data_IF_642934337720
#
_entry.id   IF_642934337720
#
_cell.length_a   1.000
_cell.length_b   1.000
_cell.length_c   1.000
_cell.angle_alpha   90.00
_cell.angle_beta   90.00
_cell.angle_gamma   90.00
#
_symmetry.space_group_name_H-M   'P 1'
#
loop_
_entity.id
_entity.type
_entity.pdbx_description
1 polymer ?
#
# COMPACT_ATOMS: atom_id res chain seq x y z
N UNK A 1 -30.85 11.92 -4.94
CA UNK A 1 -30.06 11.10 -3.31
C UNK A 1 -29.39 9.97 -4.02
N UNK A 2 -28.20 10.75 -4.36
CA UNK A 2 -27.12 9.64 -5.49
C UNK A 2 -26.20 9.71 -3.54
N UNK A 3 -26.45 8.21 -3.41
CA UNK A 3 -25.41 7.93 -1.89
C UNK A 3 -24.55 7.91 -3.04
N UNK A 4 -23.34 8.70 -3.62
CA UNK A 4 -21.71 8.49 -3.66
C UNK A 4 -21.28 7.59 -3.04
N UNK A 5 -21.02 6.06 -3.92
CA UNK A 5 -20.27 4.95 -3.10
C UNK A 5 -18.80 5.85 -2.83
N UNK A 6 -18.34 5.35 -1.68
CA UNK A 6 -17.07 5.46 -0.99
C UNK A 6 -15.99 5.06 -2.46
N UNK A 7 -15.66 6.16 -3.30
CA UNK A 7 -15.15 5.90 -3.79
C UNK A 7 -13.48 5.80 -3.13
N UNK A 8 -13.04 4.93 -2.92
CA UNK A 8 -11.98 5.01 -2.15
C UNK A 8 -10.93 4.97 -3.31
N UNK A 9 -9.69 4.89 -3.14
CA UNK A 9 -8.35 4.69 -4.07
C UNK A 9 -8.13 3.66 -4.57
N UNK A 10 -8.66 2.34 -3.45
CA UNK A 10 -8.64 0.62 -4.18
C UNK A 10 -9.64 0.40 -4.69
N UNK A 11 -10.70 1.21 -4.30
CA UNK A 11 -12.21 0.67 -5.25
C UNK A 11 -11.97 0.74 -6.38
N UNK A 12 -11.10 2.11 -7.05
CA UNK A 12 -11.37 3.08 -8.07
C UNK A 12 -10.64 1.72 -9.56
N UNK A 13 -11.76 1.39 -10.33
CA UNK A 13 -10.70 0.77 -11.28
C UNK A 13 -10.32 0.99 -12.88
N UNK A 14 -8.67 1.19 -12.42
CA UNK A 14 -8.20 1.63 -13.96
C UNK A 14 -7.87 0.06 -14.53
N UNK A 15 -8.36 -0.02 -15.68
CA UNK A 15 -8.19 -0.81 -15.92
C UNK A 15 -6.18 -1.34 -16.82
N UNK A 16 -5.62 -0.46 -16.79
CA UNK A 16 -4.02 -0.81 -16.57
C UNK A 16 -3.50 -0.80 -15.08
N UNK A 17 -4.59 -1.34 -13.95
CA UNK A 17 -4.13 -2.02 -12.56
C UNK A 17 -5.04 -3.04 -12.07
N UNK A 18 -4.15 -4.15 -11.73
CA UNK A 18 -4.34 -5.17 -11.91
C UNK A 18 -4.01 -5.86 -10.26
N UNK A 19 -4.81 -6.69 -9.70
CA UNK A 19 -4.29 -7.13 -8.66
C UNK A 19 -3.84 -8.66 -8.88
N UNK A 20 -2.37 -8.62 -8.27
CA UNK A 20 -1.81 -10.40 -9.04
C UNK A 20 -1.06 -10.49 -8.08
N UNK A 21 -1.12 -12.07 -7.82
CA UNK A 21 -0.34 -12.90 -6.73
C UNK A 21 1.20 -12.96 -6.74
N UNK A 22 1.44 -11.92 -5.68
CA UNK A 22 3.18 -11.71 -5.27
C UNK A 22 3.53 -13.24 -5.20
N UNK A 23 4.97 -13.52 -6.20
CA UNK A 23 5.48 -14.31 -6.13
C UNK A 23 6.01 -14.50 -4.89
N UNK A 24 6.96 -13.64 -4.77
CA UNK A 24 8.04 -13.14 -3.61
C UNK A 24 7.16 -13.49 -2.22
N UNK A 25 6.00 -13.14 -1.70
CA UNK A 25 5.07 -13.55 -0.63
C UNK A 25 4.76 -14.76 -0.73
N UNK A 26 4.49 -14.87 -1.87
CA UNK A 26 3.99 -16.83 -2.25
C UNK A 26 5.18 -17.89 -1.30
N UNK A 27 6.52 -17.16 -2.12
CA UNK A 27 7.87 -17.65 -1.88
C UNK A 27 7.63 -17.51 -0.16
N UNK A 28 8.02 -16.57 0.51
CA UNK A 28 8.19 -16.42 1.67
C UNK A 28 7.27 -17.19 3.06
N UNK A 29 6.04 -17.21 2.42
CA UNK A 29 5.10 -17.94 3.26
C UNK A 29 5.59 -19.66 2.88
N UNK A 30 5.89 -19.69 2.24
CA UNK A 30 6.18 -21.45 1.53
C UNK A 30 7.42 -21.79 2.65
N UNK A 31 8.26 -20.54 2.35
CA UNK A 31 9.08 -20.95 3.15
C UNK A 31 9.37 -21.35 4.73
N UNK A 32 8.30 -20.44 5.41
CA UNK A 32 7.77 -20.16 6.66
C UNK A 32 7.36 -21.37 6.93
N UNK A 33 5.91 -21.76 6.20
CA UNK A 33 5.47 -23.12 6.67
C UNK A 33 6.38 -24.01 6.43
N UNK A 34 7.50 -24.13 5.89
CA UNK A 34 8.20 -25.61 5.67
C UNK A 34 8.98 -25.44 7.37
N UNK A 35 9.47 -24.23 7.35
CA UNK A 35 10.42 -24.11 8.40
C UNK A 35 9.78 -24.66 10.00
N UNK A 36 8.67 -23.70 9.64
CA UNK A 36 7.22 -23.91 11.18
C UNK A 36 6.83 -25.67 11.46
N UNK A 37 6.85 -26.26 9.66
CA UNK A 37 6.04 -27.82 10.13
C UNK A 37 7.85 -28.41 10.66
N UNK A 38 8.97 -28.25 10.12
CA UNK A 38 10.15 -28.89 10.34
C UNK A 38 10.43 -28.16 11.48
N UNK A 39 10.47 -27.56 12.26
CA UNK A 39 10.23 -27.38 13.84
C UNK A 39 9.68 -28.53 14.61
N UNK A 40 8.54 -28.26 14.10
CA UNK A 40 6.84 -29.13 14.89
C UNK A 40 7.22 -30.51 14.69
N UNK A 41 7.52 -30.73 13.78
CA UNK A 41 8.09 -32.76 13.81
C UNK A 41 9.77 -32.89 14.33
N UNK A 42 10.91 -32.14 14.50
CA UNK A 42 11.63 -32.17 15.12
C UNK A 42 10.84 -32.63 16.72
N UNK A 43 10.82 -31.54 17.14
CA UNK A 43 9.99 -31.49 18.56
C UNK A 43 9.28 -32.78 18.81
N UNK A 44 8.74 -33.12 18.09
CA UNK A 44 8.45 -34.73 18.60
C UNK A 44 9.25 -35.80 17.97
N UNK A 45 10.33 -35.42 17.32
CA UNK A 45 11.35 -36.67 17.46
C UNK A 45 12.21 -36.36 18.63
N UNK A 46 12.07 -35.51 19.55
CA UNK A 46 13.12 -35.14 20.76
C UNK A 46 13.17 -36.67 21.55
N UNK A 47 14.28 -37.22 22.33
CA UNK A 47 13.63 -37.95 23.62
C UNK A 47 12.74 -38.00 24.59
N UNK A 48 13.18 -36.34 25.29
CA UNK A 48 12.70 -35.72 25.96
C UNK A 48 11.95 -34.64 25.65
N UNK A 49 10.65 -34.90 26.04
CA UNK A 49 9.63 -34.03 25.28
C UNK A 49 8.94 -33.12 26.19
N UNK A 50 9.96 -33.24 27.95
CA UNK A 50 9.58 -32.00 28.55
C UNK A 50 10.66 -31.16 28.34
N UNK A 51 11.91 -31.61 28.12
CA UNK A 51 12.86 -30.53 27.59
C UNK A 51 12.62 -29.19 26.87
N UNK A 52 13.36 -28.05 27.41
CA UNK A 52 13.31 -26.44 27.36
C UNK A 52 12.80 -26.53 25.95
N UNK A 53 13.67 -27.23 24.99
CA UNK A 53 13.93 -27.65 23.50
C UNK A 53 12.77 -27.70 22.58
N UNK A 54 12.18 -28.99 23.08
CA UNK A 54 11.12 -29.39 22.61
C UNK A 54 10.05 -28.43 22.87
N UNK A 55 9.73 -27.58 23.56
CA UNK A 55 8.60 -26.69 24.14
C UNK A 55 9.00 -25.89 23.14
N UNK A 56 10.37 -25.42 23.00
CA UNK A 56 10.52 -23.96 22.02
C UNK A 56 10.46 -24.56 20.88
N UNK A 57 10.92 -25.64 20.14
CA UNK A 57 10.44 -25.90 18.96
C UNK A 57 8.85 -26.14 18.67
N UNK A 58 8.57 -26.87 19.45
CA UNK A 58 6.96 -26.79 19.17
C UNK A 58 6.20 -25.30 19.37
N UNK A 59 6.43 -24.78 20.04
CA UNK A 59 5.47 -23.42 19.97
C UNK A 59 5.83 -22.73 19.14
N UNK A 60 7.06 -22.64 18.75
CA UNK A 60 7.97 -21.62 17.89
C UNK A 60 7.56 -22.27 16.24
N UNK A 61 7.50 -23.40 16.15
CA UNK A 61 7.05 -24.31 14.82
C UNK A 61 5.56 -23.81 15.06
N UNK A 62 4.76 -24.06 15.69
CA UNK A 62 3.42 -23.25 15.09
C UNK A 62 3.59 -22.07 15.24
N UNK A 63 3.57 -21.15 16.04
CA UNK A 63 3.54 -19.34 15.79
C UNK A 63 4.03 -19.65 14.35
N UNK A 64 4.88 -20.17 13.79
CA UNK A 64 5.53 -20.05 12.39
C UNK A 64 4.91 -19.99 11.21
N UNK A 65 4.20 -21.41 11.55
CA UNK A 65 3.22 -22.07 10.48
C UNK A 65 2.11 -21.21 10.80
N UNK A 66 1.36 -20.67 11.64
CA UNK A 66 0.19 -19.64 11.77
C UNK A 66 0.58 -18.28 11.07
N UNK A 67 1.67 -18.25 10.97
CA UNK A 67 1.97 -16.93 10.70
C UNK A 67 2.15 -16.99 9.20
N UNK A 68 2.71 -18.18 8.63
CA UNK A 68 3.08 -18.46 6.99
C UNK A 68 1.42 -18.26 6.25
N UNK A 69 0.61 -19.12 7.53
CA UNK A 69 -0.54 -19.17 6.65
C UNK A 69 -1.50 -17.67 6.60
N UNK A 70 -1.43 -16.87 7.67
CA UNK A 70 -1.82 -15.91 7.72
C UNK A 70 -1.36 -14.73 6.68
N UNK A 71 0.24 -14.53 6.48
CA UNK A 71 0.57 -13.91 5.59
C UNK A 71 0.10 -14.43 4.24
N UNK A 72 0.19 -15.86 3.96
CA UNK A 72 -0.31 -15.88 2.40
C UNK A 72 -1.99 -15.55 2.10
N UNK A 73 -2.54 -15.46 2.94
CA UNK A 73 -3.93 -15.20 2.81
C UNK A 73 -3.90 -13.37 2.51
N UNK A 74 -3.75 -12.98 3.86
CA UNK A 74 -3.44 -11.66 3.68
C UNK A 74 -2.34 -10.58 2.85
N UNK A 75 -1.00 -11.28 2.99
CA UNK A 75 0.23 -10.66 1.86
C UNK A 75 0.20 -11.64 0.13
N UNK A 76 -0.38 -12.30 -0.04
CA UNK A 76 -0.31 -12.99 -1.29
C UNK A 76 -0.43 -11.83 -2.62
N UNK A 77 -1.44 -11.02 -2.70
CA UNK A 77 -1.77 -9.99 -3.56
C UNK A 77 -0.54 -8.39 -3.51
N UNK A 78 -0.76 -8.31 -4.71
CA UNK A 78 0.31 -7.09 -5.07
C UNK A 78 -0.48 -6.57 -6.41
N UNK A 79 -0.42 -4.82 -6.85
CA UNK A 79 -0.83 -4.04 -7.40
C UNK A 79 -0.25 -4.02 -8.47
N UNK A 80 -0.42 -4.39 -9.90
CA UNK A 80 0.38 -3.99 -11.54
C UNK A 80 0.41 -3.17 -12.32
N UNK A 81 0.91 -2.71 -12.29
CA UNK A 81 0.63 -1.81 -13.68
C UNK A 81 1.06 -2.66 -14.88
N UNK A 82 -0.09 -2.66 -15.47
CA UNK A 82 0.00 -3.62 -16.76
C UNK A 82 1.04 -3.74 -17.75
N UNK A 83 1.01 -2.14 -18.03
CA UNK A 83 1.61 -2.23 -19.20
C UNK A 83 3.63 -2.13 -19.21
N UNK A 84 3.37 -1.77 -17.77
CA UNK A 84 5.17 -2.08 -17.80
C UNK A 84 5.58 -3.74 -16.86
N UNK A 85 4.16 -3.77 -16.50
CA UNK A 85 4.78 -4.89 -15.41
C UNK A 85 5.13 -4.47 -14.11
N UNK A 86 5.31 -3.20 -13.96
CA UNK A 86 5.58 -2.68 -12.77
C UNK A 86 5.09 -3.30 -11.36
N UNK A 87 5.41 -3.17 -9.92
CA UNK A 87 4.35 -3.91 -9.00
C UNK A 87 3.89 -2.14 -8.47
N UNK A 88 2.91 -1.67 -8.41
CA UNK A 88 2.80 -0.17 -8.04
C UNK A 88 2.97 -0.25 -6.21
N UNK A 89 3.10 0.62 -5.45
CA UNK A 89 3.10 0.87 -3.89
C UNK A 89 2.35 1.91 -3.87
N UNK A 90 1.52 1.79 -2.56
CA UNK A 90 0.84 2.66 -2.03
C UNK A 90 1.22 3.27 -0.94
N UNK A 91 0.91 4.89 -0.68
CA UNK A 91 1.60 5.94 0.19
C UNK A 91 0.36 6.41 0.37
N UNK A 92 0.87 7.53 1.78
CA UNK A 92 -0.34 8.18 2.23
C UNK A 92 0.47 9.80 2.33
N UNK A 93 0.08 10.72 2.19
CA UNK A 93 0.55 12.21 2.84
C UNK A 93 -0.03 13.03 3.19
N UNK A 94 -0.02 13.92 3.93
CA UNK A 94 -1.28 14.83 4.59
C UNK A 94 -1.02 16.21 4.65
N UNK A 95 -1.99 17.14 4.16
CA UNK A 95 -1.80 18.92 3.86
C UNK A 95 -2.72 19.36 4.70
N UNK A 96 -2.39 20.78 5.00
CA UNK A 96 -3.48 21.38 5.50
C UNK A 96 -4.59 21.54 4.37
N UNK A 97 -6.12 22.10 5.13
CA UNK A 97 -7.16 22.17 4.65
C UNK A 97 -7.08 23.60 4.05
N UNK A 98 -6.51 24.34 4.45
CA UNK A 98 -5.91 25.58 3.46
C UNK A 98 -5.55 25.25 2.29
N UNK A 99 -4.89 24.58 2.28
CA UNK A 99 -4.56 23.79 0.49
C UNK A 99 -5.16 23.09 -0.27
N UNK A 100 -6.35 22.97 0.13
CA UNK A 100 -7.05 21.76 -0.53
C UNK A 100 -7.27 22.62 -1.91
N UNK A 101 -7.46 23.48 -2.07
CA UNK A 101 -8.34 23.66 -3.47
C UNK A 101 -7.21 23.87 -4.36
N UNK A 102 -5.89 24.97 -3.77
CA UNK A 102 -4.52 24.78 -4.39
C UNK A 102 -3.82 23.30 -4.86
N UNK A 103 -4.70 22.38 -4.35
CA UNK A 103 -3.70 21.04 -4.31
C UNK A 103 -4.37 20.20 -5.14
N UNK A 104 -5.80 20.43 -5.25
CA UNK A 104 -6.35 19.91 -6.33
C UNK A 104 -6.75 20.53 -7.47
N UNK A 105 -6.29 21.87 -7.47
CA UNK A 105 -6.31 22.54 -8.98
C UNK A 105 -4.88 22.00 -9.24
N UNK A 106 -3.95 21.90 -8.76
CA UNK A 106 -2.29 21.60 -9.13
C UNK A 106 -2.53 20.49 -10.13
N UNK A 107 -3.48 18.99 -9.45
CA UNK A 107 -3.96 17.58 -9.61
C UNK A 107 -4.66 17.77 -10.93
N UNK A 108 -5.73 18.50 -11.12
CA UNK A 108 -6.31 18.69 -12.23
C UNK A 108 -5.64 19.15 -13.19
N UNK A 109 -5.10 20.12 -13.10
CA UNK A 109 -4.06 20.93 -14.05
C UNK A 109 -3.33 20.54 -14.74
N UNK A 110 -2.12 19.10 -13.86
CA UNK A 110 -1.28 18.44 -13.51
C UNK A 110 -0.06 19.66 -14.11
N UNK A 111 -0.40 20.57 -12.89
CA UNK A 111 0.61 21.65 -12.80
C UNK A 111 1.71 21.28 -12.02
N UNK A 112 2.69 20.58 -11.85
CA UNK A 112 3.53 20.50 -10.88
C UNK A 112 4.22 20.88 -11.48
N UNK A 113 4.56 21.61 -12.14
CA UNK A 113 5.87 22.57 -12.68
C UNK A 113 6.40 23.82 -12.28
N UNK A 114 4.92 24.62 -11.85
CA UNK A 114 4.56 25.91 -10.91
C UNK A 114 4.38 25.61 -9.98
N UNK A 115 5.36 25.85 -8.85
CA UNK A 115 5.71 25.62 -7.15
C UNK A 115 4.34 26.50 -6.75
N UNK A 116 3.36 25.61 -6.46
CA UNK A 116 1.99 26.26 -5.74
C UNK A 116 2.05 26.18 -4.14
N UNK A 117 3.57 26.54 -3.77
CA UNK A 117 3.90 26.83 -2.20
C UNK A 117 2.88 25.42 -1.07
N UNK A 118 2.47 24.53 -1.90
CA UNK A 118 1.71 23.50 -1.32
C UNK A 118 2.60 22.40 -0.31
N UNK A 119 3.11 22.60 0.90
CA UNK A 119 4.29 21.43 1.47
C UNK A 119 3.26 20.26 2.25
N UNK A 120 3.77 18.90 1.88
CA UNK A 120 2.93 18.13 2.78
C UNK A 120 3.63 18.16 4.42
N UNK A 121 2.93 17.65 5.22
CA UNK A 121 2.64 17.79 6.64
C UNK A 121 2.73 16.36 7.77
N UNK A 122 2.64 16.41 8.49
CA UNK A 122 3.06 15.50 9.29
C UNK A 122 1.56 15.32 9.81
N UNK A 123 0.92 16.50 9.91
CA UNK A 123 -0.26 15.61 10.21
C UNK A 123 -1.40 17.10 9.78
N UNK A 124 -2.46 16.86 8.95
CA UNK A 124 -3.26 17.78 8.44
C UNK A 124 -4.41 17.11 8.58
N UNK A 125 -5.59 17.86 8.13
CA UNK A 125 -7.25 17.62 7.74
C UNK A 125 -7.12 16.95 6.95
N UNK A 126 -6.28 17.04 5.83
CA UNK A 126 -6.20 16.88 4.02
C UNK A 126 -5.47 15.68 4.24
N UNK A 127 -5.68 14.43 3.39
CA UNK A 127 -5.19 13.37 3.38
C UNK A 127 -5.33 12.90 2.05
N UNK A 128 -3.80 12.64 1.30
CA UNK A 128 -3.68 11.86 -0.03
C UNK A 128 -3.37 10.92 -0.03
N UNK A 129 -4.43 9.61 -0.79
CA UNK A 129 -3.72 8.33 -0.71
C UNK A 129 -3.52 8.37 -2.13
N UNK A 130 -2.41 7.78 -2.48
CA UNK A 130 -1.83 7.78 -3.73
C UNK A 130 -1.08 6.31 -4.57
N UNK A 131 -0.87 5.89 -4.87
CA UNK A 131 -0.77 4.51 -5.76
C UNK A 131 0.68 5.22 -6.57
N UNK A 132 1.78 4.74 -6.34
CA UNK A 132 2.86 4.65 -7.55
C UNK A 132 3.70 3.75 -8.09
N UNK A 133 3.58 3.70 -9.37
CA UNK A 133 4.45 2.21 -9.75
C UNK A 133 5.87 2.30 -9.81
N UNK A 134 6.50 1.08 -9.22
CA UNK A 134 8.04 1.16 -9.04
C UNK A 134 9.21 1.98 -10.59
N UNK A 135 8.56 2.04 -11.80
CA UNK A 135 9.28 2.46 -12.78
C UNK A 135 8.65 3.75 -12.95
N UNK A 136 7.75 4.39 -11.84
CA UNK A 136 7.38 6.01 -11.71
C UNK A 136 6.59 6.38 -13.31
N UNK A 137 6.06 5.48 -13.73
CA UNK A 137 5.13 5.72 -14.65
C UNK A 137 3.93 5.68 -14.36
N UNK A 138 3.41 5.51 -13.62
CA UNK A 138 1.95 5.74 -13.35
C UNK A 138 2.15 5.57 -11.70
N UNK A 139 0.97 6.98 -11.79
CA UNK A 139 0.50 7.76 -10.52
C UNK A 139 -1.01 7.35 -10.17
N UNK A 140 -1.80 7.24 -9.39
CA UNK A 140 -3.24 7.36 -8.80
C UNK A 140 -2.98 8.18 -7.62
N UNK A 141 -3.99 9.19 -7.70
CA UNK A 141 -4.32 9.85 -6.37
C UNK A 141 -5.39 10.02 -6.08
N UNK A 142 -5.89 10.68 -4.85
CA UNK A 142 -7.75 10.75 -4.35
C UNK A 142 -6.90 11.58 -2.91
N UNK A 143 -7.77 12.70 -3.05
CA UNK A 143 -7.86 13.84 -2.04
C UNK A 143 -9.24 13.34 -0.70
N UNK A 144 -8.67 13.16 0.46
CA UNK A 144 -10.07 13.13 1.13
C UNK A 144 -9.65 14.35 2.07
N UNK A 145 -10.91 14.76 2.90
CA UNK A 145 -11.10 15.60 3.82
C UNK A 145 -11.61 15.26 5.09
N UNK A 146 -10.55 15.43 6.25
CA UNK A 146 -11.19 15.06 7.81
C UNK A 146 -12.62 15.74 8.32
N UNK A 147 -13.83 15.23 8.41
CA UNK A 147 -14.60 15.44 8.94
C UNK A 147 -14.51 14.50 10.15
N UNK A 148 -15.27 15.18 11.14
CA UNK A 148 -15.49 14.23 12.71
C UNK A 148 -15.41 13.04 12.82
N UNK A 149 -14.52 12.10 13.06
CA UNK A 149 -14.16 10.83 13.10
C UNK A 149 -13.92 9.70 11.97
N UNK A 150 -13.73 10.68 10.46
CA UNK A 150 -13.95 9.67 9.92
C UNK A 150 -13.37 10.53 8.52
N UNK A 151 -12.63 10.07 7.39
CA UNK A 151 -12.48 10.92 5.63
C UNK A 151 -13.41 10.65 5.21
N UNK A 152 -13.89 11.80 4.16
CA UNK A 152 -14.38 11.25 3.25
C UNK A 152 -13.81 11.98 1.69
N UNK A 153 -14.06 11.00 0.99
CA UNK A 153 -13.60 11.96 -0.79
C UNK A 153 -14.08 12.72 -0.92
N UNK A 154 -12.66 14.23 -0.64
CA UNK A 154 -12.75 15.48 -1.35
C UNK A 154 -12.51 15.32 -2.91
N UNK A 155 -11.96 15.01 -3.20
CA UNK A 155 -11.85 14.57 -4.72
C UNK A 155 -12.21 13.30 -5.71
N UNK A 156 -12.64 13.75 -6.94
CA UNK A 156 -12.39 11.91 -7.83
C UNK A 156 -10.65 11.58 -7.49
N UNK A 157 -10.50 10.43 -8.50
CA UNK A 157 -9.05 9.94 -8.39
C UNK A 157 -8.63 10.20 -10.10
N UNK A 158 -7.36 10.77 -9.02
CA UNK A 158 -6.34 11.60 -10.34
C UNK A 158 -5.49 10.45 -11.43
N UNK A 159 -5.24 9.96 -11.84
CA UNK A 159 -4.04 9.17 -12.87
C UNK A 159 -3.62 10.14 -13.60
N UNK A 160 -2.70 9.48 -13.29
CA UNK A 160 -0.53 10.27 -13.92
C UNK A 160 -0.13 9.04 -14.88
N UNK A 161 0.33 9.48 -16.30
CA UNK A 161 1.19 8.27 -16.76
C UNK A 161 2.43 9.32 -17.34
N UNK A 162 3.17 8.41 -17.41
CA UNK A 162 4.79 9.07 -18.13
C UNK A 162 5.40 10.40 -17.31
N UNK A 163 5.05 11.15 -18.19
CA UNK A 163 6.30 12.40 -17.96
C UNK A 163 5.27 12.95 -16.52
N UNK A 164 3.63 13.49 -16.81
CA UNK A 164 3.05 13.86 -15.33
C UNK A 164 3.34 12.76 -14.23
N UNK A 165 3.23 11.61 -14.50
CA UNK A 165 3.83 10.66 -13.28
C UNK A 165 5.01 10.45 -12.72
N UNK A 166 6.20 11.67 -13.58
CA UNK A 166 7.44 11.55 -13.07
C UNK A 166 7.19 12.62 -12.27
N UNK A 167 6.68 13.70 -12.38
CA UNK A 167 6.69 15.62 -12.22
C UNK A 167 6.17 15.05 -10.57
N UNK A 168 4.92 14.44 -10.67
CA UNK A 168 4.48 14.09 -9.38
C UNK A 168 4.75 13.31 -8.15
N UNK A 169 5.94 12.06 -8.93
CA UNK A 169 6.68 11.84 -8.14
C UNK A 169 7.97 12.20 -7.53
N UNK A 170 8.36 13.07 -8.21
CA UNK A 170 9.15 14.50 -7.75
C UNK A 170 8.99 15.47 -6.40
N UNK A 171 7.83 15.86 -7.14
CA UNK A 171 6.90 16.80 -6.32
C UNK A 171 6.71 15.99 -4.39
N UNK A 172 6.38 14.91 -4.88
CA UNK A 172 6.50 13.94 -3.71
C UNK A 172 8.25 13.94 -2.77
N UNK A 173 8.51 13.51 -3.85
CA UNK A 173 10.02 13.28 -2.72
C UNK A 173 10.76 14.42 -2.33
N UNK A 174 10.09 15.87 -2.93
CA UNK A 174 10.39 17.39 -2.84
C UNK A 174 9.48 17.81 -1.77
N UNK A 175 8.72 17.11 -1.10
CA UNK A 175 7.52 17.91 -0.37
C UNK A 175 6.80 18.49 -0.34
N UNK A 176 6.70 18.95 -1.91
CA UNK A 176 6.06 20.52 -2.15
C UNK A 176 5.28 19.92 -3.64
N UNK A 177 4.38 20.88 -3.50
CA UNK A 177 3.44 20.44 -4.51
C UNK A 177 3.34 21.78 -5.35
#
# INVERSE_FOLDING_TARGET
DTVSAEVTLFSATHPDIVKRTSVSSVLISAILCVVGAGAFVTSLKLDDSSSTMSMVCMTGGTILFLWAIFRFFWRSKEWVYVPTGSVAKEGTCFFDVCDLHALTEALEKKGFETKNDVKVKTNGNVRMDYMISQDKKFVAAQLFRFIPYTYEPASSVFYFTGNDASAFVHCLETSEF
#
